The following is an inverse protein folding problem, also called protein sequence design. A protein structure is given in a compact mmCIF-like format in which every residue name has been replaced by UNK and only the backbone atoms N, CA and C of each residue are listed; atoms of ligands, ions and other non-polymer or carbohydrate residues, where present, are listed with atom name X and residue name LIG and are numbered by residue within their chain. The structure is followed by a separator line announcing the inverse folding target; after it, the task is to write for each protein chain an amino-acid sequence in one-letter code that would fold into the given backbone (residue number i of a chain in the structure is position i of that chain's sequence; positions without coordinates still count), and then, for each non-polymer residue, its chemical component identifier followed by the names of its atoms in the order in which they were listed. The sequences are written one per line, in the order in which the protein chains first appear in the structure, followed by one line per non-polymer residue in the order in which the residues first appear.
data_IF_377003344582
#
_entry.id   IF_377003344582
#
_cell.length_a   1.000
_cell.length_b   1.000
_cell.length_c   1.000
_cell.angle_alpha   90.00
_cell.angle_beta   90.00
_cell.angle_gamma   90.00
#
_symmetry.space_group_name_H-M   'P 1'
#
loop_
_entity.id
_entity.type
_entity.pdbx_description
1 polymer ?
#
# COMPACT_ATOMS: atom_id res chain seq x y z
N UNK A 1 -34.51 26.04 -13.01
CA UNK A 1 -35.71 25.27 -11.51
C UNK A 1 -34.51 24.01 -11.94
N UNK A 2 -33.14 23.61 -11.27
CA UNK A 2 -32.84 22.35 -10.52
C UNK A 2 -32.69 21.61 -9.79
N UNK A 3 -33.69 20.81 -9.90
CA UNK A 3 -34.13 20.31 -8.85
C UNK A 3 -33.30 19.87 -7.52
N UNK A 4 -32.91 20.05 -6.58
CA UNK A 4 -32.41 20.07 -5.54
C UNK A 4 -32.52 18.61 -5.49
N UNK A 5 -32.50 17.83 -5.74
CA UNK A 5 -32.35 15.91 -5.37
C UNK A 5 -31.11 16.40 -4.17
N UNK A 6 -32.03 16.10 -2.88
CA UNK A 6 -31.80 15.99 -1.37
C UNK A 6 -30.94 14.54 -1.51
N UNK A 7 -29.52 14.13 -1.46
CA UNK A 7 -28.87 13.03 -1.35
C UNK A 7 -29.55 12.85 0.33
N UNK A 8 -29.99 11.61 0.18
CA UNK A 8 -30.73 10.91 1.23
C UNK A 8 -29.61 10.69 1.93
N UNK A 9 -29.45 10.61 3.19
CA UNK A 9 -28.06 10.62 4.18
C UNK A 9 -28.07 9.02 4.00
N UNK A 10 -26.74 8.22 3.78
CA UNK A 10 -26.80 7.04 4.18
C UNK A 10 -26.26 6.78 5.47
N UNK A 11 -27.11 6.53 6.28
CA UNK A 11 -26.86 6.14 7.45
C UNK A 11 -25.51 5.32 7.59
N UNK A 12 -24.44 5.43 8.25
CA UNK A 12 -23.38 4.48 8.47
C UNK A 12 -23.49 4.16 10.10
N UNK A 13 -23.74 3.19 10.58
CA UNK A 13 -23.81 2.78 11.95
C UNK A 13 -22.46 2.81 12.46
N UNK A 14 -21.42 2.57 11.88
CA UNK A 14 -20.09 2.83 12.55
C UNK A 14 -19.85 3.96 13.23
N UNK A 15 -20.26 4.95 12.20
CA UNK A 15 -19.58 6.59 12.30
C UNK A 15 -21.00 6.91 13.42
N UNK A 16 -22.10 6.65 13.24
CA UNK A 16 -22.73 7.06 14.55
C UNK A 16 -22.53 7.25 15.51
N UNK A 17 -22.07 5.79 15.68
CA UNK A 17 -21.88 5.04 16.95
C UNK A 17 -20.25 5.51 17.85
N UNK A 18 -19.93 6.34 16.62
CA UNK A 18 -18.70 7.30 17.28
C UNK A 18 -19.04 8.47 17.76
N UNK A 19 -20.27 9.07 17.08
CA UNK A 19 -20.88 10.26 16.71
C UNK A 19 -20.35 11.27 16.32
N UNK A 20 -19.83 10.80 14.96
CA UNK A 20 -18.89 11.33 13.89
C UNK A 20 -20.66 11.26 12.82
N UNK A 21 -21.03 12.57 12.56
CA UNK A 21 -21.74 12.91 11.31
C UNK A 21 -20.95 12.65 9.90
N UNK A 22 -21.61 11.35 9.15
CA UNK A 22 -21.29 10.99 8.13
C UNK A 22 -21.41 11.24 6.92
N UNK A 23 -21.13 11.66 5.50
CA UNK A 23 -21.89 12.21 4.70
C UNK A 23 -21.52 11.44 3.31
N UNK A 24 -21.98 11.08 2.42
CA UNK A 24 -21.00 10.17 1.30
C UNK A 24 -21.82 8.79 0.88
N UNK A 25 -21.41 7.93 0.06
CA UNK A 25 -20.06 8.60 -0.83
C UNK A 25 -20.99 9.52 -1.77
N UNK A 26 -19.95 10.25 -2.20
CA UNK A 26 -19.92 11.54 -3.06
C UNK A 26 -18.92 11.63 -4.06
N UNK A 27 -19.31 11.49 -5.66
CA UNK A 27 -18.81 10.97 -6.38
C UNK A 27 -17.82 12.44 -6.28
N UNK A 28 -16.21 12.70 -5.98
CA UNK A 28 -15.24 13.56 -6.14
C UNK A 28 -14.61 13.86 -7.50
N UNK A 29 -15.17 13.36 -8.30
CA UNK A 29 -14.77 14.41 -9.88
C UNK A 29 -16.03 14.72 -10.17
N UNK A 30 -17.25 14.72 -9.79
CA UNK A 30 -18.41 15.50 -9.97
C UNK A 30 -18.38 16.56 -8.91
N UNK A 31 -17.98 18.15 -9.36
CA UNK A 31 -18.00 19.30 -8.86
C UNK A 31 -19.32 20.05 -8.28
N UNK A 32 -20.75 19.59 -9.34
CA UNK A 32 -22.21 19.92 -8.52
C UNK A 32 -22.58 19.14 -7.59
N UNK A 33 -21.91 17.87 -7.09
CA UNK A 33 -21.91 17.01 -5.62
C UNK A 33 -21.27 17.36 -5.03
N UNK A 34 -19.71 17.60 -5.17
CA UNK A 34 -18.35 17.84 -4.29
C UNK A 34 -18.67 19.11 -3.09
N UNK A 35 -18.97 19.96 -3.90
CA UNK A 35 -18.92 21.27 -3.54
C UNK A 35 -20.65 21.99 -2.94
N UNK A 36 -21.78 21.45 -2.89
CA UNK A 36 -22.21 21.63 -1.79
C UNK A 36 -22.27 20.46 -0.49
N UNK A 37 -21.72 19.51 -0.58
CA UNK A 37 -21.24 18.24 0.20
C UNK A 37 -20.50 19.04 1.14
N UNK A 38 -19.05 19.51 0.96
CA UNK A 38 -17.76 20.50 1.66
C UNK A 38 -18.20 21.41 2.33
N UNK A 39 -19.58 22.43 1.26
CA UNK A 39 -20.59 23.39 2.37
C UNK A 39 -20.87 23.13 3.12
N UNK A 40 -21.59 21.95 2.82
CA UNK A 40 -22.74 21.54 4.28
C UNK A 40 -22.09 21.17 5.33
N UNK A 41 -21.00 20.42 5.11
CA UNK A 41 -20.06 19.82 6.22
C UNK A 41 -19.59 21.09 7.03
N UNK A 42 -19.00 21.58 6.40
CA UNK A 42 -18.51 23.06 6.99
C UNK A 42 -19.45 23.96 7.78
N UNK A 43 -20.73 23.63 7.62
CA UNK A 43 -22.00 24.77 8.56
C UNK A 43 -21.99 24.21 9.55
N UNK A 44 -21.66 22.70 9.76
CA UNK A 44 -22.00 21.93 10.41
C UNK A 44 -20.89 21.90 11.89
N UNK A 45 -21.21 21.57 13.62
CA UNK A 45 -20.66 21.51 14.83
C UNK A 45 -20.15 20.08 14.85
N UNK A 46 -19.15 19.95 15.27
CA UNK A 46 -18.27 18.76 16.02
C UNK A 46 -17.88 18.12 14.80
N UNK A 47 -17.23 16.52 14.85
CA UNK A 47 -16.79 16.27 14.04
C UNK A 47 -17.52 15.57 12.44
N UNK A 48 -17.39 15.42 11.31
CA UNK A 48 -17.53 15.19 10.54
C UNK A 48 -16.37 14.33 9.28
N UNK A 49 -17.57 13.25 9.00
CA UNK A 49 -16.59 12.55 7.76
C UNK A 49 -17.57 12.53 6.32
N UNK A 50 -17.09 12.94 5.74
CA UNK A 50 -16.75 13.46 4.15
C UNK A 50 -16.36 12.02 3.45
N UNK A 51 -16.90 11.46 2.96
CA UNK A 51 -16.40 9.74 2.28
C UNK A 51 -16.49 10.95 0.59
N UNK A 52 -15.56 11.05 0.05
CA UNK A 52 -15.49 10.90 -1.28
C UNK A 52 -14.71 9.90 -2.19
N UNK A 53 -15.67 9.46 -3.02
CA UNK A 53 -14.99 8.54 -4.19
C UNK A 53 -14.21 9.05 -5.27
N UNK A 54 -13.15 8.76 -5.75
CA UNK A 54 -12.42 9.00 -6.37
C UNK A 54 -11.49 7.95 -7.19
N UNK A 55 -11.37 8.21 -8.91
CA UNK A 55 -10.64 7.14 -9.25
C UNK A 55 -9.29 7.64 -10.27
N UNK A 56 -8.22 7.34 -9.41
CA UNK A 56 -6.56 7.36 -9.57
C UNK A 56 -6.53 7.61 -11.15
N UNK A 57 -5.64 8.88 -11.52
CA UNK A 57 -5.82 8.84 -13.22
C UNK A 57 -6.65 9.49 -13.82
N UNK A 58 -7.55 9.89 -13.41
CA UNK A 58 -8.96 10.36 -13.85
C UNK A 58 -8.54 11.38 -14.91
N UNK A 59 -9.12 11.64 -15.87
CA UNK A 59 -9.03 12.33 -16.64
C UNK A 59 -7.53 12.18 -17.21
N UNK A 60 -6.79 11.37 -17.41
CA UNK A 60 -5.71 10.77 -18.24
C UNK A 60 -5.61 9.23 -18.50
N UNK A 61 -6.20 8.79 -19.30
CA UNK A 61 -6.53 7.00 -19.53
C UNK A 61 -5.33 6.21 -19.59
N UNK A 62 -4.09 6.73 -19.89
CA UNK A 62 -3.11 6.19 -19.93
C UNK A 62 -3.26 5.50 -18.22
N UNK A 63 -2.75 6.13 -16.88
CA UNK A 63 -2.69 6.47 -15.82
C UNK A 63 -3.79 5.97 -15.15
N UNK A 64 -5.57 6.10 -15.83
CA UNK A 64 -6.42 5.08 -15.34
C UNK A 64 -6.26 3.64 -15.42
N UNK A 65 -5.48 3.11 -16.58
CA UNK A 65 -5.35 2.04 -17.15
C UNK A 65 -4.01 1.46 -16.40
N UNK A 66 -2.93 2.34 -16.18
CA UNK A 66 -1.83 1.89 -14.97
C UNK A 66 -1.52 2.71 -13.99
N UNK A 67 -2.51 2.66 -12.83
CA UNK A 67 -2.06 3.75 -11.71
C UNK A 67 -1.08 3.21 -10.65
N UNK A 68 -0.59 2.40 -10.78
CA UNK A 68 0.66 1.92 -10.36
C UNK A 68 1.62 2.68 -10.96
N UNK A 69 1.81 2.37 -12.61
CA UNK A 69 3.04 3.13 -13.20
C UNK A 69 3.30 4.10 -13.61
N UNK A 70 2.02 4.80 -13.21
CA UNK A 70 1.96 6.43 -13.28
C UNK A 70 1.49 6.92 -11.83
N UNK A 71 1.62 6.43 -10.60
CA UNK A 71 1.82 7.08 -9.29
C UNK A 71 2.86 8.08 -8.83
N UNK A 72 4.21 8.07 -9.67
CA UNK A 72 5.27 9.07 -9.60
C UNK A 72 6.02 9.24 -10.91
N UNK A 73 5.21 9.71 -12.40
CA UNK A 73 5.91 10.25 -12.96
C UNK A 73 6.99 11.33 -12.89
N UNK A 74 8.16 11.44 -13.42
CA UNK A 74 8.71 12.96 -13.53
C UNK A 74 8.29 13.36 -14.70
N UNK A 75 8.41 12.72 -15.97
CA UNK A 75 8.19 12.56 -17.60
C UNK A 75 7.05 12.15 -18.01
N UNK A 76 6.56 12.45 -18.57
CA UNK A 76 5.04 11.89 -19.86
C UNK A 76 5.89 11.33 -20.77
N UNK A 77 6.82 10.88 -20.86
CA UNK A 77 7.84 10.12 -21.91
C UNK A 77 7.52 8.89 -21.48
N UNK A 78 6.57 8.11 -22.98
CA UNK A 78 6.80 6.51 -22.75
C UNK A 78 8.20 5.48 -22.03
N UNK A 79 8.10 4.96 -21.23
CA UNK A 79 8.71 4.05 -20.34
C UNK A 79 9.99 3.97 -21.70
N UNK A 80 11.29 3.92 -22.00
CA UNK A 80 12.05 3.79 -23.36
C UNK A 80 12.28 2.13 -22.19
N UNK A 81 11.86 0.77 -23.23
CA UNK A 81 11.94 -0.24 -23.11
C UNK A 81 13.51 -0.72 -22.44
N UNK A 82 13.38 -1.07 -21.17
CA UNK A 82 14.10 -1.43 -19.57
C UNK A 82 15.47 -1.96 -20.87
N UNK A 83 15.99 -2.42 -22.14
CA UNK A 83 16.59 -3.16 -22.76
C UNK A 83 17.85 -2.30 -22.48
N UNK A 84 18.89 -2.80 -21.88
CA UNK A 84 20.68 -2.28 -21.48
C UNK A 84 20.76 -1.74 -20.45
N UNK A 85 19.53 -1.52 -19.26
CA UNK A 85 19.68 -1.25 -18.24
C UNK A 85 20.26 -2.34 -17.53
N UNK A 86 21.68 -1.79 -16.25
CA UNK A 86 21.78 -2.10 -15.15
C UNK A 86 21.16 -3.16 -13.99
N UNK A 87 21.14 -3.85 -13.47
CA UNK A 87 19.68 -4.31 -12.42
C UNK A 87 20.31 -3.66 -11.34
N UNK A 88 19.02 -3.05 -11.21
CA UNK A 88 19.00 -2.42 -9.30
C UNK A 88 19.64 -3.42 -8.74
N UNK A 89 19.49 -3.22 -6.99
CA UNK A 89 19.55 -4.02 -5.99
C UNK A 89 18.23 -4.76 -5.90
N UNK A 90 17.20 -4.31 -6.12
CA UNK A 90 15.62 -4.44 -5.91
C UNK A 90 15.50 -5.44 -7.11
N UNK A 91 16.08 -5.23 -8.40
CA UNK A 91 16.16 -6.17 -9.34
C UNK A 91 16.52 -7.64 -8.88
N UNK A 92 18.01 -7.49 -7.96
CA UNK A 92 18.85 -8.01 -7.56
C UNK A 92 18.39 -9.19 -6.85
N UNK A 93 17.75 -8.17 -5.87
CA UNK A 93 16.47 -9.20 -4.61
C UNK A 93 15.85 -9.88 -4.85
N UNK A 94 14.74 -9.51 -6.00
CA UNK A 94 13.72 -10.32 -6.60
C UNK A 94 14.28 -11.43 -6.85
N UNK A 95 15.20 -11.17 -8.01
CA UNK A 95 16.09 -12.95 -8.49
C UNK A 95 15.96 -13.65 -7.60
N UNK A 96 17.02 -13.09 -6.45
CA UNK A 96 17.21 -13.79 -5.49
C UNK A 96 16.08 -14.31 -4.46
N UNK A 97 15.09 -13.73 -4.39
CA UNK A 97 13.94 -14.46 -3.52
C UNK A 97 13.01 -15.74 -4.30
N UNK A 98 13.08 -15.64 -5.94
CA UNK A 98 12.48 -16.55 -6.53
C UNK A 98 13.10 -17.91 -6.51
N UNK A 99 14.62 -17.46 -6.87
CA UNK A 99 15.92 -18.95 -6.73
C UNK A 99 15.50 -19.41 -5.68
N UNK A 100 15.54 -18.69 -4.03
CA UNK A 100 15.57 -19.15 -2.74
C UNK A 100 14.32 -19.79 -2.94
N UNK A 101 12.92 -19.58 -3.34
CA UNK A 101 11.56 -19.83 -2.89
C UNK A 101 11.66 -20.86 -4.14
N UNK A 102 12.28 -21.18 -5.15
CA UNK A 102 12.41 -22.49 -5.95
C UNK A 102 13.08 -23.45 -5.13
N UNK A 103 13.90 -23.23 -4.39
CA UNK A 103 14.85 -24.57 -4.00
C UNK A 103 14.16 -24.67 -2.69
N UNK A 104 13.09 -23.61 -1.65
CA UNK A 104 12.89 -24.03 -0.30
C UNK A 104 10.99 -23.59 -0.50
N UNK A 105 10.36 -24.46 -0.46
CA UNK A 105 8.87 -24.14 -0.74
C UNK A 105 8.75 -23.10 0.56
N UNK A 106 9.24 -23.79 1.69
CA UNK A 106 8.64 -22.55 3.06
C UNK A 106 8.78 -21.64 2.97
N UNK A 107 9.97 -20.88 2.42
CA UNK A 107 9.98 -18.90 1.80
C UNK A 107 8.35 -18.25 1.01
N UNK A 108 7.75 -17.59 2.13
CA UNK A 108 7.01 -16.91 2.08
C UNK A 108 7.05 -15.33 2.13
N UNK A 109 7.46 -14.56 0.76
CA UNK A 109 7.11 -13.19 0.66
C UNK A 109 6.44 -12.45 1.57
N UNK A 110 6.36 -11.06 2.09
CA UNK A 110 5.66 -9.87 2.55
C UNK A 110 5.91 -8.93 2.30
N UNK A 111 4.94 -7.90 2.13
CA UNK A 111 5.36 -6.56 1.98
C UNK A 111 4.12 -5.58 2.19
N UNK A 112 4.32 -4.41 3.15
CA UNK A 112 3.43 -3.58 3.25
C UNK A 112 3.17 -2.63 2.07
N UNK A 113 2.55 -2.79 1.01
CA UNK A 113 2.44 -1.92 0.07
C UNK A 113 3.37 -1.47 -0.90
N UNK A 114 4.08 -2.04 -1.37
CA UNK A 114 5.62 -1.74 -1.11
C UNK A 114 6.24 -2.80 -2.54
N UNK A 115 5.24 -4.07 -3.14
CA UNK A 115 5.88 -4.44 -4.11
C UNK A 115 6.87 -4.23 -5.02
N UNK A 116 6.32 -3.13 -6.32
CA UNK A 116 7.69 -2.91 -6.93
C UNK A 116 8.60 -2.26 -6.74
N UNK A 117 8.64 -1.36 -5.74
CA UNK A 117 9.87 -0.83 -5.20
C UNK A 117 10.81 -1.31 -4.69
N UNK A 118 10.22 -2.68 -3.40
CA UNK A 118 11.24 -3.72 -3.45
C UNK A 118 11.72 -4.88 -4.46
N UNK A 119 10.94 -4.87 -5.79
CA UNK A 119 11.31 -5.93 -6.85
C UNK A 119 10.65 -6.59 -6.64
N UNK A 120 9.27 -6.94 -5.44
CA UNK A 120 8.89 -8.60 -5.37
C UNK A 120 7.50 -8.64 -6.44
N UNK A 121 7.65 -8.33 -7.18
CA UNK A 121 6.37 -8.06 -8.49
C UNK A 121 6.90 -9.38 -9.51
N UNK A 122 7.52 -9.73 -9.63
CA UNK A 122 7.85 -11.07 -9.97
C UNK A 122 7.57 -12.29 -9.12
N UNK A 123 8.11 -11.98 -8.18
CA UNK A 123 7.62 -13.09 -7.14
C UNK A 123 5.88 -13.28 -7.09
N UNK A 124 5.11 -12.37 -6.69
CA UNK A 124 3.74 -12.41 -6.25
C UNK A 124 2.92 -12.89 -7.52
N UNK A 125 3.82 -12.81 -9.21
CA UNK A 125 3.20 -13.10 -10.32
C UNK A 125 3.64 -14.97 -10.05
N UNK A 126 4.64 -15.36 -10.29
CA UNK A 126 5.23 -16.79 -9.91
C UNK A 126 4.87 -17.53 -8.85
N UNK A 127 4.71 -17.01 -7.43
CA UNK A 127 4.38 -17.70 -6.57
C UNK A 127 3.23 -16.73 -5.47
N UNK A 128 2.01 -17.17 -6.36
CA UNK A 128 1.01 -15.96 -5.76
C UNK A 128 0.23 -16.40 -4.40
N UNK A 129 0.37 -18.08 -4.28
CA UNK A 129 0.48 -18.34 -2.77
C UNK A 129 1.07 -18.01 -1.43
N UNK A 130 1.92 -17.60 -2.02
CA UNK A 130 3.50 -17.33 -1.19
C UNK A 130 3.71 -16.00 -0.96
N UNK A 131 3.02 -15.15 -1.48
CA UNK A 131 3.02 -13.88 -1.49
C UNK A 131 2.02 -13.45 -0.75
N UNK A 132 2.88 -12.22 0.24
CA UNK A 132 1.53 -11.49 0.51
C UNK A 132 1.48 -10.06 0.73
N UNK A 133 0.83 -9.04 0.13
CA UNK A 133 0.94 -7.80 0.25
C UNK A 133 -0.39 -7.58 1.32
N UNK A 134 0.10 -6.74 2.67
CA UNK A 134 -0.57 -6.29 3.46
C UNK A 134 -1.13 -5.37 3.56
N UNK A 135 -1.31 -4.21 2.70
CA UNK A 135 -1.75 -3.10 2.21
C UNK A 135 -0.26 -2.52 3.35
N UNK A 136 -0.72 -0.99 3.73
CA UNK A 136 0.08 0.21 4.83
C UNK A 136 -0.28 -0.26 5.89
N UNK A 137 0.49 -1.33 6.44
CA UNK A 137 -0.18 -2.28 7.35
C UNK A 137 1.25 -2.47 8.87
N UNK A 138 2.25 -1.78 8.50
CA UNK A 138 3.65 -2.42 8.87
C UNK A 138 4.05 -3.50 9.80
N UNK A 139 2.99 -2.57 10.92
CA UNK A 139 3.14 -3.44 12.28
C UNK A 139 2.68 -4.76 11.94
N UNK A 140 1.67 -5.18 11.20
CA UNK A 140 0.57 -6.33 10.69
C UNK A 140 1.51 -7.37 10.25
N UNK A 141 2.32 -6.26 9.36
CA UNK A 141 3.40 -7.61 7.93
C UNK A 141 4.31 -8.20 9.39
N UNK A 142 4.87 -7.27 10.15
CA UNK A 142 5.96 -8.06 11.01
C UNK A 142 5.45 -9.12 12.37
N UNK A 143 4.34 -9.00 12.73
CA UNK A 143 3.38 -9.79 13.78
C UNK A 143 2.83 -11.11 12.77
N UNK A 144 2.73 -10.76 11.40
CA UNK A 144 2.09 -11.88 10.46
C UNK A 144 3.65 -12.71 9.97
N UNK A 145 4.52 -12.56 9.62
CA UNK A 145 5.91 -13.21 9.55
C UNK A 145 6.06 -13.72 10.79
N UNK A 146 5.97 -13.27 12.15
CA UNK A 146 6.52 -14.13 13.05
C UNK A 146 5.37 -14.94 13.39
N UNK A 147 4.04 -14.71 13.31
CA UNK A 147 3.25 -15.48 13.53
C UNK A 147 3.79 -17.18 11.97
N UNK A 148 3.60 -16.60 10.86
CA UNK A 148 4.15 -17.66 9.76
C UNK A 148 5.64 -18.56 10.39
N UNK A 149 6.71 -17.69 11.28
CA UNK A 149 7.67 -18.52 11.10
C UNK A 149 7.64 -19.57 12.97
N UNK A 150 6.59 -19.51 13.75
CA UNK A 150 6.55 -19.94 14.70
C UNK A 150 5.72 -21.35 14.08
N UNK A 151 5.38 -21.76 12.33
CA UNK A 151 5.30 -22.73 11.94
C UNK A 151 6.21 -23.42 10.87
N UNK A 152 7.29 -22.79 10.81
CA UNK A 152 8.34 -23.32 10.67
C UNK A 152 8.61 -22.74 9.05
N UNK A 153 7.94 -21.95 9.03
CA UNK A 153 7.94 -20.91 7.29
C UNK A 153 8.99 -20.04 7.60
N UNK A 154 9.87 -19.67 6.38
CA UNK A 154 10.91 -18.86 6.07
C UNK A 154 9.92 -17.22 5.68
N UNK A 155 9.68 -16.63 6.43
CA UNK A 155 9.47 -15.41 5.60
C UNK A 155 10.07 -14.35 5.74
N UNK A 156 10.01 -13.70 4.66
CA UNK A 156 11.12 -12.56 4.05
C UNK A 156 10.29 -11.35 3.80
N UNK A 157 10.31 -10.03 5.38
CA UNK A 157 9.48 -8.71 5.11
C UNK A 157 10.21 -8.04 4.16
N UNK A 158 9.96 -7.66 2.63
CA UNK A 158 10.49 -6.68 2.18
C UNK A 158 9.70 -4.97 2.45
N UNK A 159 10.71 -4.33 3.25
CA UNK A 159 10.06 -2.72 3.90
C UNK A 159 10.95 -1.83 3.52
N UNK A 160 11.06 -0.91 3.24
CA UNK A 160 11.41 0.51 3.17
C UNK A 160 11.95 1.15 4.68
N UNK A 161 13.23 1.62 5.00
CA UNK A 161 13.27 1.82 5.88
C UNK A 161 12.96 2.68 6.96
N UNK A 162 12.42 3.68 6.18
CA UNK A 162 11.39 4.75 6.84
C UNK A 162 10.41 4.04 7.54
N UNK A 163 9.71 3.25 6.64
CA UNK A 163 8.37 2.59 7.06
C UNK A 163 8.73 1.24 8.52
N UNK A 164 9.92 1.10 8.13
CA UNK A 164 9.98 -0.23 9.38
C UNK A 164 9.87 0.40 10.63
N UNK A 165 10.03 1.79 10.68
CA UNK A 165 9.99 2.21 12.25
C UNK A 165 8.62 2.24 12.95
N UNK A 166 7.73 1.97 12.02
CA UNK A 166 6.56 1.74 12.67
C UNK A 166 6.02 0.61 13.28
N UNK A 167 7.20 -0.64 12.30
CA UNK A 167 7.12 -1.94 13.42
C UNK A 167 7.98 -2.26 13.81
N UNK A 168 8.58 -1.35 14.92
CA UNK A 168 9.73 -1.52 16.04
C UNK A 168 9.08 -2.39 16.99
N UNK A 169 8.21 -1.99 17.28
CA UNK A 169 8.04 -2.91 19.01
C UNK A 169 7.55 -4.53 18.41
N UNK A 170 6.93 -4.59 16.94
CA UNK A 170 6.72 -5.23 16.37
C UNK A 170 7.87 -6.56 16.14
N UNK A 171 8.70 -5.56 15.51
CA UNK A 171 10.14 -6.38 15.61
C UNK A 171 10.55 -6.46 16.64
N UNK A 172 10.76 -6.27 17.71
CA UNK A 172 11.24 -6.35 19.39
C UNK A 172 10.37 -7.23 19.86
N UNK A 173 9.06 -7.25 20.23
CA UNK A 173 8.48 -8.32 21.06
C UNK A 173 7.80 -9.68 19.97
N UNK A 174 7.84 -9.20 19.06
CA UNK A 174 7.24 -10.56 17.95
C UNK A 174 8.25 -11.38 17.70
N UNK A 175 9.06 -11.11 16.89
CA UNK A 175 10.31 -11.71 16.77
C UNK A 175 11.67 -11.69 17.29
N UNK A 176 12.50 -10.86 17.71
CA UNK A 176 13.36 -10.81 18.40
C UNK A 176 13.58 -11.49 19.58
N UNK A 177 12.49 -11.05 20.36
CA UNK A 177 12.41 -11.52 21.91
C UNK A 177 11.93 -12.83 21.64
N UNK A 178 11.47 -13.49 21.10
CA UNK A 178 10.62 -14.66 20.38
C UNK A 178 12.01 -15.64 19.55
N UNK A 179 13.37 -14.91 19.57
CA UNK A 179 13.93 -15.50 18.43
C UNK A 179 13.53 -16.16 17.09
N UNK A 180 12.24 -15.65 16.55
CA UNK A 180 11.82 -16.40 15.22
C UNK A 180 12.57 -16.01 14.34
N UNK A 181 12.75 -16.95 13.39
CA UNK A 181 13.44 -16.83 11.94
C UNK A 181 12.80 -16.01 11.28
N UNK A 182 13.33 -14.94 10.61
CA UNK A 182 12.52 -13.52 9.92
C UNK A 182 13.42 -13.31 8.89
N UNK A 183 13.38 -13.36 7.75
CA UNK A 183 14.54 -12.40 6.99
C UNK A 183 13.85 -10.69 6.74
N UNK A 184 14.47 -9.61 7.21
CA UNK A 184 14.09 -8.09 7.02
C UNK A 184 14.85 -7.78 5.83
N UNK A 185 13.85 -7.27 4.73
CA UNK A 185 15.05 -7.40 3.54
C UNK A 185 14.61 -5.46 3.64
N UNK A 186 15.53 -4.21 3.93
CA UNK A 186 15.39 -3.26 4.37
C UNK A 186 15.73 -2.33 2.86
N UNK A 187 14.87 -1.95 2.15
CA UNK A 187 15.37 -0.92 1.00
C UNK A 187 14.89 0.23 1.29
N UNK A 188 15.81 0.69 0.60
CA UNK A 188 15.91 2.55 0.52
C UNK A 188 16.60 3.07 1.56
N UNK A 189 17.75 2.51 2.50
CA UNK A 189 18.40 2.43 3.44
C UNK A 189 20.11 2.98 3.27
N UNK A 190 19.93 4.60 2.99
CA UNK A 190 20.70 5.12 2.66
C UNK A 190 20.50 6.21 1.86
N UNK A 191 21.62 6.83 1.05
CA UNK A 191 21.95 7.46 0.07
C UNK A 191 21.04 7.08 -1.02
N UNK A 192 19.94 7.60 -1.40
CA UNK A 192 18.99 7.37 -2.37
C UNK A 192 18.17 8.40 -3.21
N UNK A 193 18.86 9.41 -3.05
CA UNK A 193 18.45 10.45 -3.96
C UNK A 193 17.32 11.22 -3.95
N UNK A 194 16.01 12.01 -4.51
CA UNK A 194 15.06 12.88 -4.21
C UNK A 194 13.93 11.50 -3.94
N UNK A 195 13.74 10.67 -4.30
CA UNK A 195 12.69 9.55 -3.50
C UNK A 195 13.22 8.76 -2.05
N UNK A 196 14.58 9.47 -1.42
CA UNK A 196 15.32 9.17 0.08
C UNK A 196 14.08 9.37 1.02
N UNK A 197 13.84 8.68 2.12
CA UNK A 197 13.30 8.95 3.12
C UNK A 197 13.56 10.78 3.96
#
# INVERSE_FOLDING_TARGET
HASKQALTPIKNPLFEALNVEYAGPIDGHCYEQLLPAIQDALTKSGPQFLHIRTQKGQGFEPAVNDPIGFHAITKLETPKTQAGRAKSFSDQFGDWLINTAEADPRVIGITPAMSEGSGMSRFAEQYPSRYFDVAIAEQHAATFAAGLATQGMKPILAIYSTFLQRAFDQVVHDLAVQRLDCLIAINRAGLVGEDGP
#
